data_IF_468976893136
#
_entry.id   IF_468976893136
#
_cell.length_a   1.000
_cell.length_b   1.000
_cell.length_c   1.000
_cell.angle_alpha   90.00
_cell.angle_beta   90.00
_cell.angle_gamma   90.00
#
_symmetry.space_group_name_H-M   'P 1'
#
loop_
_entity.id
_entity.type
_entity.pdbx_description
1 polymer ?
#
# COMPACT_ATOMS: atom_id res chain seq x y z
N UNK A 1 -16.42 1.31 72.71
CA UNK A 1 -18.20 1.97 72.28
C UNK A 1 -18.21 0.52 71.99
N UNK A 2 -19.31 -0.57 72.03
CA UNK A 2 -19.67 -0.96 71.64
C UNK A 2 -21.03 -1.48 71.15
N UNK A 3 -21.62 -0.98 69.71
CA UNK A 3 -22.79 -1.90 69.21
C UNK A 3 -23.01 -1.90 67.66
N UNK A 4 -23.14 -3.37 67.65
CA UNK A 4 -24.03 -4.02 67.20
C UNK A 4 -23.87 -3.77 65.19
N UNK A 5 -23.77 -4.94 64.35
CA UNK A 5 -24.35 -6.01 64.14
C UNK A 5 -25.34 -5.85 62.68
N UNK A 6 -25.52 -7.07 61.93
CA UNK A 6 -25.32 -7.56 60.74
C UNK A 6 -26.91 -6.80 60.02
N UNK A 7 -26.56 -7.14 58.36
CA UNK A 7 -28.13 -7.40 57.62
C UNK A 7 -27.72 -6.70 56.33
N UNK A 8 -27.49 -6.98 54.99
CA UNK A 8 -27.63 -5.99 54.21
C UNK A 8 -26.99 -6.69 53.00
N UNK A 9 -26.92 -7.72 52.54
CA UNK A 9 -26.68 -8.41 51.03
C UNK A 9 -27.64 -7.59 50.14
N UNK A 10 -27.64 -6.48 49.49
CA UNK A 10 -28.61 -6.35 48.22
C UNK A 10 -27.98 -5.96 47.50
N UNK A 11 -27.81 -7.22 46.62
CA UNK A 11 -27.28 -7.32 44.58
C UNK A 11 -28.54 -6.38 44.04
N UNK A 12 -28.32 -4.90 43.58
CA UNK A 12 -28.75 -4.56 42.96
C UNK A 12 -28.01 -4.22 41.57
N UNK A 13 -27.99 -5.05 40.74
CA UNK A 13 -27.16 -5.00 39.50
C UNK A 13 -27.73 -3.64 38.84
N UNK A 14 -26.95 -2.90 38.59
CA UNK A 14 -27.92 -1.56 37.65
C UNK A 14 -25.90 -1.12 37.12
N UNK A 15 -26.27 -1.34 35.90
CA UNK A 15 -25.10 -0.63 34.78
C UNK A 15 -23.92 -1.15 34.65
N UNK A 16 -23.51 -2.20 34.21
CA UNK A 16 -21.85 -2.25 33.87
C UNK A 16 -22.16 -1.02 32.11
N UNK A 17 -21.31 -0.37 32.35
CA UNK A 17 -20.65 0.34 31.67
C UNK A 17 -19.83 -0.28 30.33
N UNK A 18 -20.22 -0.94 29.83
CA UNK A 18 -19.72 -1.16 28.51
C UNK A 18 -19.09 -0.04 27.58
N UNK A 19 -17.65 0.06 28.39
CA UNK A 19 -17.32 1.45 27.46
C UNK A 19 -16.78 0.74 26.42
N UNK A 20 -17.94 1.54 25.47
CA UNK A 20 -17.42 1.33 23.75
C UNK A 20 -16.38 1.68 23.36
N UNK A 21 -15.56 0.18 23.08
CA UNK A 21 -14.49 0.32 22.38
C UNK A 21 -14.11 0.99 21.06
N UNK A 22 -13.52 2.24 20.80
CA UNK A 22 -13.78 3.11 20.01
C UNK A 22 -13.42 2.64 18.75
N UNK A 23 -14.24 2.17 18.11
CA UNK A 23 -14.61 1.39 16.51
C UNK A 23 -13.59 2.67 15.60
N UNK A 24 -11.86 2.64 15.59
CA UNK A 24 -11.31 3.21 14.87
C UNK A 24 -11.68 2.68 13.60
N UNK A 25 -12.45 3.47 12.58
CA UNK A 25 -12.49 3.26 10.97
C UNK A 25 -11.01 3.94 10.55
N UNK A 26 -10.52 2.35 9.96
CA UNK A 26 -9.63 2.79 9.43
C UNK A 26 -10.13 3.72 7.94
N UNK A 27 -9.08 4.69 7.75
CA UNK A 27 -9.42 5.34 6.59
C UNK A 27 -9.31 4.68 5.63
N UNK A 28 -10.79 4.84 4.61
CA UNK A 28 -11.30 3.47 3.58
C UNK A 28 -9.98 4.16 2.36
N UNK A 29 -9.60 4.52 2.54
CA UNK A 29 -8.06 5.84 0.92
C UNK A 29 -7.01 4.98 1.60
N UNK A 30 -6.87 4.82 2.81
CA UNK A 30 -5.43 3.71 3.35
C UNK A 30 -5.54 2.39 2.38
N UNK A 31 -6.43 1.31 2.77
CA UNK A 31 -7.46 0.34 2.53
C UNK A 31 -6.93 -0.21 1.03
N UNK A 32 -7.74 1.10 -0.16
CA UNK A 32 -7.73 1.41 -1.23
C UNK A 32 -6.87 1.07 -1.95
N UNK A 33 -5.41 2.38 -1.39
CA UNK A 33 -3.88 2.29 -1.76
C UNK A 33 -3.55 0.93 -1.54
N UNK A 34 -3.22 0.12 -0.76
CA UNK A 34 -2.64 -1.11 -0.38
C UNK A 34 -3.55 -2.43 -1.29
N UNK A 35 -5.04 -1.55 -1.02
CA UNK A 35 -5.33 -3.29 -2.45
C UNK A 35 -4.97 -2.73 -4.03
N UNK A 36 -4.88 -1.14 -4.30
CA UNK A 36 -4.47 -1.39 -5.48
C UNK A 36 -2.90 -1.58 -5.79
N UNK A 37 -1.84 -1.52 -4.74
CA UNK A 37 -0.60 -1.81 -4.76
C UNK A 37 -0.60 -3.67 -4.70
N UNK A 38 -1.63 -4.00 -4.58
CA UNK A 38 -1.43 -5.69 -4.36
C UNK A 38 -1.92 -6.09 -5.82
N UNK A 39 -3.29 -5.47 -6.59
CA UNK A 39 -3.17 -5.74 -7.88
C UNK A 39 -2.05 -4.96 -8.89
N UNK A 40 -1.60 -4.70 -8.47
CA UNK A 40 -0.40 -3.99 -9.39
C UNK A 40 0.77 -5.02 -9.43
N UNK A 41 1.04 -5.50 -8.26
CA UNK A 41 2.01 -6.19 -7.92
C UNK A 41 1.43 -8.22 -8.82
N UNK A 42 -0.29 -8.09 -8.79
CA UNK A 42 -0.59 -9.57 -9.33
C UNK A 42 -0.40 -9.29 -10.98
N UNK A 43 -0.74 -8.21 -11.26
CA UNK A 43 -0.19 -7.59 -13.01
C UNK A 43 1.01 -8.35 -13.20
N UNK A 44 1.60 -7.89 -12.38
CA UNK A 44 3.24 -8.10 -12.57
C UNK A 44 3.94 -9.06 -12.65
N UNK A 45 3.07 -9.78 -11.90
CA UNK A 45 3.66 -11.70 -11.85
C UNK A 45 2.73 -12.04 -13.22
N UNK A 46 1.53 -11.73 -13.63
CA UNK A 46 0.53 -12.30 -14.80
C UNK A 46 1.50 -11.60 -16.10
N UNK A 47 2.40 -10.86 -15.97
CA UNK A 47 2.90 -9.74 -17.67
C UNK A 47 3.93 -10.67 -17.60
N UNK A 48 4.43 -11.12 -18.99
CA UNK A 48 5.62 -11.87 -19.65
C UNK A 48 6.70 -10.70 -19.71
N UNK A 49 7.80 -10.66 -18.93
CA UNK A 49 8.96 -9.38 -19.31
C UNK A 49 10.03 -10.33 -20.01
N UNK A 50 10.69 -9.32 -21.18
CA UNK A 50 11.86 -9.70 -21.95
C UNK A 50 12.82 -9.78 -21.37
N UNK A 51 12.90 -9.64 -20.10
CA UNK A 51 14.11 -10.01 -19.63
C UNK A 51 14.12 -11.75 -19.02
N UNK A 52 13.08 -12.05 -18.99
CA UNK A 52 12.94 -13.56 -18.48
C UNK A 52 13.26 -14.52 -19.55
N UNK A 53 13.34 -14.02 -20.69
CA UNK A 53 13.90 -15.19 -21.58
C UNK A 53 15.57 -15.18 -21.69
N UNK A 54 16.63 -14.53 -20.55
CA UNK A 54 17.92 -14.15 -20.53
C UNK A 54 18.40 -15.49 -19.56
N UNK A 55 19.12 -16.19 -19.91
CA UNK A 55 19.82 -17.35 -19.41
C UNK A 55 20.09 -16.88 -17.83
N UNK A 56 20.20 -16.05 -17.14
CA UNK A 56 20.20 -15.35 -16.15
C UNK A 56 18.81 -14.16 -15.53
N UNK A 57 17.85 -14.85 -15.21
CA UNK A 57 16.97 -13.81 -14.04
C UNK A 57 17.77 -12.20 -13.53
N UNK A 58 17.13 -11.14 -14.32
CA UNK A 58 17.58 -9.99 -13.82
C UNK A 58 18.03 -10.09 -11.95
N UNK A 59 18.92 -9.06 -11.36
CA UNK A 59 18.57 -9.13 -9.70
C UNK A 59 17.43 -8.47 -9.02
N UNK A 60 16.98 -7.66 -10.50
CA UNK A 60 15.85 -6.70 -9.57
C UNK A 60 15.13 -6.23 -10.61
N UNK A 61 13.97 -6.31 -9.85
CA UNK A 61 12.77 -5.76 -10.87
C UNK A 61 12.18 -4.39 -10.12
N UNK A 62 12.76 -3.40 -11.03
CA UNK A 62 12.46 -2.18 -11.57
C UNK A 62 10.74 -1.62 -11.48
N UNK A 63 9.71 -1.15 -9.94
CA UNK A 63 8.81 -0.80 -10.29
C UNK A 63 9.10 1.01 -9.98
N UNK A 64 8.74 1.66 -11.34
CA UNK A 64 8.91 3.43 -10.87
C UNK A 64 7.95 3.80 -10.63
N UNK A 65 7.76 4.99 -9.98
CA UNK A 65 6.55 5.76 -9.33
C UNK A 65 6.77 7.12 -9.88
N UNK A 66 5.93 7.41 -10.80
CA UNK A 66 5.80 9.73 -10.80
C UNK A 66 4.72 10.20 -10.09
N UNK A 67 4.81 11.00 -9.56
CA UNK A 67 3.98 11.58 -8.76
C UNK A 67 4.42 11.03 -7.16
N UNK A 68 3.92 12.13 -6.19
CA UNK A 68 4.12 11.92 -4.47
C UNK A 68 2.14 11.56 -4.15
N UNK A 69 1.18 11.21 -4.61
CA UNK A 69 0.43 10.49 -3.75
C UNK A 69 0.42 9.59 -2.95
N UNK A 70 -0.84 8.80 -2.36
CA UNK A 70 -1.20 8.33 -1.37
C UNK A 70 -0.79 7.11 -1.84
N UNK A 71 -0.71 6.34 -3.08
CA UNK A 71 -0.29 5.17 -3.50
C UNK A 71 1.47 5.08 -3.30
N UNK A 72 1.88 6.08 -3.79
CA UNK A 72 3.41 5.80 -3.36
C UNK A 72 4.10 4.89 -1.98
N UNK A 73 3.14 5.48 -1.06
CA UNK A 73 3.43 4.50 0.31
C UNK A 73 2.91 3.29 0.65
N UNK A 74 1.77 3.02 -0.49
CA UNK A 74 1.36 1.43 -0.66
C UNK A 74 2.68 0.43 -1.32
N UNK A 75 3.00 1.20 -2.51
CA UNK A 75 3.77 0.80 -3.49
C UNK A 75 5.15 0.22 -2.95
N UNK A 76 5.76 1.49 -2.06
CA UNK A 76 7.21 0.82 -1.36
C UNK A 76 7.14 -0.45 -0.02
N UNK A 77 6.02 -0.85 0.41
CA UNK A 77 5.69 -1.97 1.05
C UNK A 77 5.95 -3.38 0.04
N UNK A 78 6.16 -2.74 -1.45
CA UNK A 78 6.49 -4.22 -2.37
C UNK A 78 7.83 -4.54 -2.23
N UNK A 79 8.89 -3.47 -1.76
CA UNK A 79 9.83 -3.25 -2.08
C UNK A 79 10.53 -4.69 -1.36
N UNK A 80 11.52 -5.65 -1.89
CA UNK A 80 12.17 -6.40 -1.64
C UNK A 80 11.14 -7.96 -2.08
N UNK A 81 10.13 -7.85 -1.97
CA UNK A 81 9.25 -9.14 -2.77
C UNK A 81 10.47 -9.61 -3.85
N UNK A 82 9.89 -11.03 -4.21
CA UNK A 82 10.30 -11.69 -5.11
C UNK A 82 9.17 -11.39 -6.45
N UNK A 83 9.91 -11.15 -7.71
CA UNK A 83 8.87 -11.24 -9.07
C UNK A 83 10.16 -12.31 -9.67
N UNK A 84 9.30 -13.24 -10.35
CA UNK A 84 10.33 -14.41 -11.33
C UNK A 84 11.54 -14.35 -10.86
N UNK A 85 12.06 -14.35 -10.06
CA UNK A 85 13.37 -14.47 -9.02
C UNK A 85 14.24 -12.98 -8.99
N UNK A 86 13.13 -12.07 -9.41
CA UNK A 86 13.70 -10.89 -9.22
C UNK A 86 13.65 -9.81 -7.92
N UNK A 87 14.30 -8.97 -7.02
CA UNK A 87 14.12 -8.42 -6.39
C UNK A 87 13.03 -7.11 -6.63
N UNK A 88 11.71 -6.68 -6.24
CA UNK A 88 11.03 -5.62 -6.28
C UNK A 88 12.00 -4.05 -5.58
N UNK A 89 12.47 -3.22 -6.76
CA UNK A 89 13.30 -1.74 -5.94
C UNK A 89 11.72 -1.26 -6.40
N UNK A 90 11.34 -0.05 -5.57
CA UNK A 90 10.68 1.02 -5.80
C UNK A 90 11.42 1.85 -5.86
N UNK A 91 11.10 3.31 -7.32
CA UNK A 91 11.97 4.18 -7.48
C UNK A 91 11.46 5.37 -7.78
N UNK A 92 11.30 6.34 -6.94
CA UNK A 92 10.80 7.88 -7.75
C UNK A 92 11.20 8.59 -8.60
N UNK A 93 10.42 8.43 -9.95
CA UNK A 93 11.42 9.25 -11.21
C UNK A 93 10.13 10.62 -11.45
N UNK A 94 11.19 11.61 -11.95
CA UNK A 94 10.48 13.03 -11.62
C UNK A 94 10.44 13.27 -13.16
N UNK A 95 11.21 12.74 -13.63
CA UNK A 95 11.06 13.29 -15.71
C UNK A 95 11.10 11.77 -16.13
N UNK A 96 10.11 11.93 -17.17
CA UNK A 96 10.35 11.14 -18.24
C UNK A 96 11.56 9.79 -18.80
N UNK A 97 12.36 10.99 -18.76
CA UNK A 97 14.18 10.56 -19.10
C UNK A 97 14.26 9.52 -18.25
N UNK A 98 14.05 9.67 -16.91
CA UNK A 98 14.63 8.43 -16.23
C UNK A 98 13.72 7.43 -16.04
N UNK A 99 13.11 7.20 -16.86
CA UNK A 99 12.14 5.67 -17.07
C UNK A 99 13.21 4.74 -17.69
N UNK A 100 14.50 4.60 -18.04
CA UNK A 100 15.18 3.69 -18.06
C UNK A 100 15.49 2.10 -17.33
N UNK A 101 14.90 1.64 -17.55
CA UNK A 101 15.19 0.15 -17.64
C UNK A 101 13.83 -0.42 -16.20
N UNK A 102 12.73 0.72 -16.51
CA UNK A 102 11.79 0.49 -15.57
C UNK A 102 11.08 -0.36 -15.84
N UNK A 103 10.07 -1.97 -15.31
CA UNK A 103 9.57 -2.73 -15.99
C UNK A 103 7.88 -1.86 -16.11
N UNK A 104 7.83 -1.38 -14.79
CA UNK A 104 6.22 -0.79 -14.20
C UNK A 104 6.38 0.62 -14.03
N UNK A 105 5.73 1.44 -14.60
CA UNK A 105 5.59 2.54 -14.23
C UNK A 105 4.17 2.97 -13.26
N UNK A 106 4.23 3.64 -12.30
CA UNK A 106 2.84 3.83 -12.10
C UNK A 106 2.77 5.59 -11.75
N UNK A 107 1.63 6.39 -12.75
CA UNK A 107 1.45 7.69 -12.31
C UNK A 107 0.80 7.69 -10.85
N UNK A 108 0.74 7.46 -10.06
CA UNK A 108 0.46 8.61 -8.84
C UNK A 108 0.20 10.27 -8.93
N UNK A 109 -0.80 10.26 -9.76
CA UNK A 109 -0.65 11.98 -9.90
C UNK A 109 -2.34 12.26 -10.15
N UNK A 110 -2.83 12.78 -9.10
CA UNK A 110 -4.06 13.69 -9.40
C UNK A 110 -4.42 14.84 -10.26
N UNK A 111 -3.53 15.23 -10.81
CA UNK A 111 -3.45 16.67 -12.01
C UNK A 111 -3.56 16.05 -13.46
N UNK A 112 -4.42 16.29 -13.97
CA UNK A 112 -4.98 15.73 -15.92
C UNK A 112 -3.98 16.18 -16.68
N UNK A 113 -3.37 17.75 -16.40
CA UNK A 113 -2.48 18.18 -17.71
C UNK A 113 -0.99 17.29 -16.84
N UNK A 114 -0.52 17.22 -16.32
CA UNK A 114 0.67 16.14 -15.86
C UNK A 114 0.21 14.93 -16.41
N UNK A 115 -0.80 14.38 -15.89
CA UNK A 115 -1.01 13.06 -16.05
C UNK A 115 -1.00 12.79 -17.99
N UNK A 116 -1.59 13.94 -18.57
CA UNK A 116 -1.05 13.54 -20.24
C UNK A 116 -0.06 14.17 -20.67
N UNK A 117 0.75 14.83 -19.72
CA UNK A 117 2.38 15.11 -19.82
C UNK A 117 2.76 13.79 -20.11
N UNK A 118 2.75 12.92 -18.72
CA UNK A 118 3.56 11.32 -18.69
C UNK A 118 3.40 10.64 -20.04
N UNK A 119 1.68 10.37 -20.41
CA UNK A 119 1.17 9.27 -21.02
C UNK A 119 1.91 9.71 -22.34
N UNK A 120 1.91 11.01 -22.69
CA UNK A 120 2.56 11.52 -24.54
C UNK A 120 3.77 11.18 -24.74
N UNK A 121 4.82 11.48 -23.14
CA UNK A 121 6.16 10.71 -23.22
C UNK A 121 6.31 9.59 -23.18
N UNK A 122 5.92 8.64 -22.97
CA UNK A 122 5.94 7.43 -22.76
C UNK A 122 5.12 6.51 -24.05
N UNK A 123 3.97 6.97 -24.92
CA UNK A 123 3.66 6.57 -25.97
C UNK A 123 4.33 6.97 -27.03
N UNK A 124 5.64 7.70 -27.19
CA UNK A 124 6.21 8.34 -28.56
C UNK A 124 7.34 7.83 -28.54
#
# INVERSE_FOLDING_TARGET
MRRREALGAMILGAGGWAAGEPAQAQPLSAQEQVLKAAFIYRFAQMTEWPSAAASVAPKSFLLCVAGQGSLHSALRSLAGKSLGGALIQVQSVSQPSGLGGCQVLVLDMEDRHELNRWQRAVQG
#
